data_IF_329658434143
#
_entry.id   IF_329658434143
#
_cell.length_a   1.000
_cell.length_b   1.000
_cell.length_c   1.000
_cell.angle_alpha   90.00
_cell.angle_beta   90.00
_cell.angle_gamma   90.00
#
_symmetry.space_group_name_H-M   'P 1'
#
loop_
_entity.id
_entity.type
_entity.pdbx_description
1 polymer ?
#
# COMPACT_ATOMS: atom_id res chain seq x y z
N UNK A 1 2.74 -2.76 -12.72
CA UNK A 1 1.84 -2.20 -11.94
C UNK A 1 1.96 -0.84 -11.57
N UNK A 2 3.27 0.10 -11.13
CA UNK A 2 3.31 1.55 -10.62
C UNK A 2 2.76 2.33 -11.41
N UNK A 3 2.76 2.35 -12.87
CA UNK A 3 2.06 3.01 -13.74
C UNK A 3 0.42 2.92 -13.63
N UNK A 4 -0.08 1.74 -13.53
CA UNK A 4 -1.54 1.67 -13.12
C UNK A 4 -2.23 2.19 -11.93
N UNK A 5 -1.18 2.21 -11.07
CA UNK A 5 -1.24 2.61 -9.61
C UNK A 5 -1.70 4.59 -9.92
N UNK A 6 -0.40 4.58 -10.66
CA UNK A 6 -0.84 6.25 -10.90
C UNK A 6 -1.39 7.20 -11.54
N UNK A 7 -2.12 6.34 -13.13
CA UNK A 7 -3.01 6.49 -13.44
C UNK A 7 -4.72 6.23 -12.63
N UNK A 8 -4.43 5.46 -11.65
CA UNK A 8 -5.48 5.05 -11.27
C UNK A 8 -6.44 4.31 -11.97
N UNK A 9 -5.69 3.62 -13.03
CA UNK A 9 -6.74 2.50 -13.20
C UNK A 9 -7.44 1.43 -13.16
N UNK A 10 -8.26 1.51 -12.09
CA UNK A 10 -8.87 0.66 -11.19
C UNK A 10 -9.63 -0.94 -12.12
N UNK A 11 -9.85 -0.50 -13.18
CA UNK A 11 -10.13 -1.94 -13.66
C UNK A 11 -8.93 -2.71 -14.60
N UNK A 12 -7.70 -1.70 -14.61
CA UNK A 12 -6.45 -2.94 -15.02
C UNK A 12 -5.87 -3.18 -13.69
N UNK A 13 -6.19 -2.63 -12.48
CA UNK A 13 -5.96 -3.07 -11.37
C UNK A 13 -6.68 -4.36 -10.98
N UNK A 14 -7.80 -4.81 -11.06
CA UNK A 14 -8.69 -5.76 -10.95
C UNK A 14 -8.07 -6.88 -11.31
N UNK A 15 -7.15 -6.63 -12.74
CA UNK A 15 -6.88 -7.98 -13.55
C UNK A 15 -5.70 -8.34 -13.05
N UNK A 16 -4.95 -7.41 -12.11
CA UNK A 16 -3.68 -7.84 -11.40
C UNK A 16 -3.94 -8.08 -9.71
N UNK A 17 -5.04 -8.29 -9.46
CA UNK A 17 -5.17 -8.41 -8.07
C UNK A 17 -5.91 -10.23 -8.02
N UNK A 18 -4.92 -11.05 -6.64
CA UNK A 18 -4.86 -12.19 -6.95
C UNK A 18 -6.78 -12.88 -6.59
N UNK A 19 -7.04 -13.54 -7.34
CA UNK A 19 -8.73 -13.71 -7.54
C UNK A 19 -9.03 -14.52 -6.77
N UNK A 20 -8.70 -15.23 -5.86
CA UNK A 20 -8.76 -16.04 -4.52
C UNK A 20 -8.80 -14.74 -3.06
N UNK A 21 -7.70 -14.51 -3.44
CA UNK A 21 -7.14 -13.89 -1.98
C UNK A 21 -7.27 -12.22 -1.91
N UNK A 22 -8.05 -11.67 -3.16
CA UNK A 22 -8.26 -10.04 -3.49
C UNK A 22 -6.61 -9.36 -2.99
N UNK A 23 -6.82 -8.41 -2.53
CA UNK A 23 -5.96 -7.35 -1.91
C UNK A 23 -5.56 -6.38 -0.61
N UNK A 24 -4.78 -6.75 -0.06
CA UNK A 24 -5.14 -6.18 1.56
C UNK A 24 -4.45 -4.49 1.14
N UNK A 25 -5.42 -3.98 1.71
CA UNK A 25 -4.30 -2.40 2.06
C UNK A 25 -3.89 -2.30 3.78
N UNK A 26 -2.96 -1.59 3.80
CA UNK A 26 -2.54 -1.14 4.92
C UNK A 26 -1.85 0.16 4.75
N UNK A 27 -2.47 0.96 5.92
CA UNK A 27 -2.64 2.20 5.78
C UNK A 27 -0.85 2.62 6.63
N UNK A 28 -0.25 1.63 6.87
CA UNK A 28 0.80 1.87 8.17
C UNK A 28 2.15 0.26 7.74
N UNK A 29 2.94 0.63 7.92
CA UNK A 29 4.08 -0.68 8.16
C UNK A 29 3.69 -1.95 8.50
N UNK A 30 3.15 -1.64 9.96
CA UNK A 30 1.98 -2.81 10.91
C UNK A 30 1.01 -3.31 9.96
N UNK A 31 1.51 -4.26 9.75
CA UNK A 31 0.20 -5.23 8.56
C UNK A 31 -0.64 -5.67 10.00
N UNK A 32 -2.35 -5.78 9.76
CA UNK A 32 -3.23 -6.26 10.75
C UNK A 32 -3.95 -7.08 9.77
N UNK A 33 -3.82 -8.31 9.29
CA UNK A 33 -4.32 -9.36 8.58
C UNK A 33 -5.80 -9.57 8.83
N UNK A 34 -5.92 -9.43 10.38
CA UNK A 34 -7.21 -9.65 10.51
C UNK A 34 -8.41 -7.96 10.81
N UNK A 35 -7.84 -7.13 10.48
CA UNK A 35 -8.86 -5.81 10.49
C UNK A 35 -8.69 -5.04 9.40
N UNK A 36 -7.53 -5.35 9.04
CA UNK A 36 -6.99 -4.55 7.59
C UNK A 36 -8.33 -5.02 6.16
N UNK A 37 -8.50 -4.11 5.36
CA UNK A 37 -9.56 -4.04 4.27
C UNK A 37 -8.29 -5.06 3.48
N UNK A 38 -9.20 -5.87 3.36
CA UNK A 38 -8.73 -7.07 2.40
C UNK A 38 -10.17 -6.82 1.32
N UNK A 39 -9.67 -6.40 -0.53
CA UNK A 39 -10.62 -6.68 -1.26
C UNK A 39 -10.77 -7.18 -2.68
N UNK A 40 -11.77 -8.11 -2.88
CA UNK A 40 -11.79 -8.92 -3.86
C UNK A 40 -11.64 -8.15 -5.02
N UNK A 41 -10.91 -9.02 -6.26
CA UNK A 41 -10.46 -8.23 -7.64
C UNK A 41 -11.97 -7.81 -8.03
N UNK A 42 -12.94 -8.33 -8.26
CA UNK A 42 -14.59 -8.19 -8.37
C UNK A 42 -15.20 -6.83 -7.45
N UNK A 43 -14.69 -6.77 -6.46
CA UNK A 43 -15.10 -5.59 -5.81
C UNK A 43 -15.02 -4.12 -6.11
N UNK A 44 -13.31 -4.18 -6.87
CA UNK A 44 -13.02 -2.84 -6.85
C UNK A 44 -13.14 -1.83 -6.70
N UNK A 45 -13.99 -2.12 -8.30
CA UNK A 45 -14.65 -0.84 -9.05
C UNK A 45 -15.64 -0.61 -8.46
N UNK A 46 -16.17 -1.13 -7.53
CA UNK A 46 -17.46 -0.97 -7.17
C UNK A 46 -16.86 0.03 -6.02
N UNK A 47 -16.25 -0.74 -4.82
CA UNK A 47 -15.61 0.21 -3.80
C UNK A 47 -14.83 1.40 -4.19
N UNK A 48 -14.70 1.59 -5.20
CA UNK A 48 -14.26 2.88 -5.94
C UNK A 48 -15.09 4.08 -6.41
N UNK A 49 -16.32 3.23 -7.06
CA UNK A 49 -17.53 4.03 -7.22
C UNK A 49 -18.17 4.85 -6.31
N UNK A 50 -18.04 3.99 -5.10
CA UNK A 50 -19.06 4.31 -3.87
C UNK A 50 -18.36 5.16 -2.95
N UNK A 51 -19.75 6.06 -2.74
CA UNK A 51 -19.72 7.28 -1.80
C UNK A 51 -19.67 7.09 -0.32
N UNK A 52 -19.54 5.85 0.00
CA UNK A 52 -19.76 5.38 1.26
C UNK A 52 -18.33 5.50 2.21
N UNK A 53 -18.23 5.72 3.34
CA UNK A 53 -17.39 5.69 4.03
C UNK A 53 -16.89 4.19 4.26
N UNK A 54 -15.52 4.19 4.11
CA UNK A 54 -15.13 2.79 4.74
C UNK A 54 -14.13 3.04 5.60
N UNK A 55 -13.79 1.94 7.18
CA UNK A 55 -12.85 2.28 7.90
C UNK A 55 -11.42 1.47 7.84
N UNK A 56 -10.43 2.22 7.56
CA UNK A 56 -9.09 1.80 6.93
C UNK A 56 -8.31 1.07 8.18
N UNK A 57 -8.99 1.61 9.30
CA UNK A 57 -8.14 1.49 10.33
C UNK A 57 -8.14 2.67 11.39
N UNK A 58 -6.98 3.09 12.17
CA UNK A 58 -7.53 4.36 12.57
C UNK A 58 -5.82 5.26 12.37
N UNK A 59 -5.62 6.50 12.63
CA UNK A 59 -4.73 6.99 12.35
C UNK A 59 -3.36 7.27 13.55
N UNK A 60 -2.00 6.76 13.03
CA UNK A 60 -1.18 6.67 14.48
C UNK A 60 -0.89 8.24 14.38
N UNK A 61 -0.85 7.77 15.94
CA UNK A 61 -0.55 9.34 16.81
C UNK A 61 -2.33 9.23 17.53
N UNK A 62 -2.95 10.19 16.91
CA UNK A 62 -4.28 10.55 17.14
C UNK A 62 -5.35 9.34 17.67
N UNK A 63 -4.86 8.27 16.57
CA UNK A 63 -6.13 7.32 17.16
C UNK A 63 -7.16 6.95 16.53
N UNK A 64 -8.04 8.41 15.97
CA UNK A 64 -9.07 8.79 15.55
C UNK A 64 -9.46 7.73 14.21
N UNK A 65 -10.51 7.37 13.88
CA UNK A 65 -10.88 6.01 12.81
C UNK A 65 -10.08 6.74 11.11
N UNK A 66 -9.99 6.09 10.32
CA UNK A 66 -9.89 6.49 9.13
C UNK A 66 -11.04 5.90 8.43
N UNK A 67 -11.55 6.75 7.84
CA UNK A 67 -13.30 6.41 7.40
C UNK A 67 -12.99 7.77 6.48
N UNK A 68 -12.79 6.79 5.23
CA UNK A 68 -12.38 7.72 4.26
C UNK A 68 -13.59 6.48 3.25
N UNK A 69 -13.69 7.81 2.14
CA UNK A 69 -14.17 6.76 0.86
C UNK A 69 -12.52 6.06 0.25
N UNK A 70 -12.70 5.36 -1.06
CA UNK A 70 -11.47 4.53 -1.28
C UNK A 70 -11.00 5.70 -2.07
N UNK A 71 -11.38 6.37 -2.63
CA UNK A 71 -10.39 7.65 -3.62
C UNK A 71 -9.84 8.51 -2.99
N UNK A 72 -10.49 8.40 -1.54
CA UNK A 72 -9.73 9.33 -0.81
C UNK A 72 -8.68 8.90 0.23
N UNK A 73 -8.91 7.65 0.56
CA UNK A 73 -7.74 6.76 1.19
C UNK A 73 -6.69 6.22 0.24
N UNK A 74 -7.12 6.44 -1.15
CA UNK A 74 -5.78 5.75 -2.37
C UNK A 74 -4.90 6.88 -2.44
N UNK A 75 -5.32 8.50 -2.61
CA UNK A 75 -4.68 9.56 -2.23
C UNK A 75 -4.02 9.83 -0.93
N UNK A 76 -4.46 9.38 -0.16
CA UNK A 76 -3.60 9.34 1.05
C UNK A 76 -2.35 8.50 1.33
N UNK A 77 -3.27 7.21 1.54
CA UNK A 77 -2.26 6.44 1.47
C UNK A 77 -1.69 5.18 0.38
N UNK A 78 -2.57 5.50 -0.96
CA UNK A 78 -1.92 4.25 -1.83
C UNK A 78 -1.06 5.21 -2.61
N UNK A 79 -1.33 6.60 -3.05
CA UNK A 79 -0.48 7.21 -4.07
C UNK A 79 -0.50 8.66 -3.80
N UNK A 80 0.13 8.98 -2.52
CA UNK A 80 0.43 10.21 -2.19
C UNK A 80 1.56 11.15 -2.72
N UNK A 81 2.41 10.64 -3.53
CA UNK A 81 3.55 11.09 -4.02
C UNK A 81 3.54 10.08 -5.80
N UNK A 82 4.37 10.42 -6.30
CA UNK A 82 4.63 10.08 -7.72
C UNK A 82 5.68 8.85 -7.57
N UNK A 83 5.54 7.78 -7.12
CA UNK A 83 6.15 6.75 -6.72
C UNK A 83 6.60 5.99 -7.74
N UNK A 84 5.74 5.98 -9.19
CA UNK A 84 6.27 6.11 -10.49
C UNK A 84 7.97 6.57 -10.90
N UNK A 85 8.53 7.79 -9.89
CA UNK A 85 9.55 8.33 -10.26
C UNK A 85 10.25 8.63 -8.93
N UNK A 86 10.22 7.09 -8.26
CA UNK A 86 10.77 7.25 -6.47
C UNK A 86 12.48 7.11 -6.72
N UNK A 87 13.45 7.55 -6.28
CA UNK A 87 14.92 7.34 -6.52
C UNK A 87 15.20 6.54 -6.06
N UNK A 88 14.49 5.57 -5.21
CA UNK A 88 15.00 4.00 -4.34
C UNK A 88 13.85 3.38 -4.75
N UNK A 89 14.05 1.98 -5.18
CA UNK A 89 13.57 1.18 -5.01
C UNK A 89 14.38 -0.29 -4.91
N UNK A 90 13.52 -0.97 -4.19
CA UNK A 90 13.91 -1.98 -3.58
C UNK A 90 13.37 -3.57 -3.59
N UNK A 91 13.63 -4.79 -3.52
CA UNK A 91 12.71 -5.78 -3.97
C UNK A 91 13.58 -6.52 -1.95
N UNK A 92 12.88 -7.20 -1.85
CA UNK A 92 12.89 -8.17 -0.61
C UNK A 92 13.29 -7.11 0.29
N UNK A 93 13.76 -6.26 0.52
CA UNK A 93 14.53 -5.19 1.67
C UNK A 93 13.52 -4.20 1.92
N UNK A 94 13.67 -3.97 2.89
CA UNK A 94 13.46 -2.32 3.57
C UNK A 94 14.20 -1.54 3.34
N UNK A 95 13.61 -0.28 2.91
CA UNK A 95 14.24 0.83 2.84
C UNK A 95 14.15 1.89 3.93
N UNK A 96 12.30 2.50 4.08
CA UNK A 96 12.34 3.16 4.74
C UNK A 96 11.85 2.59 6.05
N UNK A 97 12.37 3.57 6.80
CA UNK A 97 12.25 2.89 8.50
C UNK A 97 11.51 4.09 9.17
N UNK A 98 10.06 4.08 9.41
CA UNK A 98 9.45 4.81 10.60
C UNK A 98 9.48 4.21 12.09
N UNK A 99 8.97 4.42 12.77
CA UNK A 99 9.00 4.31 14.23
C UNK A 99 7.82 3.05 14.43
N UNK A 100 6.75 3.27 13.17
CA UNK A 100 5.85 1.76 13.48
C UNK A 100 6.68 0.57 13.07
N UNK A 101 6.40 -0.86 13.81
CA UNK A 101 6.54 -1.97 13.73
C UNK A 101 6.40 -2.44 12.18
N UNK A 102 7.40 -2.86 11.58
CA UNK A 102 7.16 -3.58 10.08
C UNK A 102 7.39 -4.98 10.42
N UNK A 103 6.58 -5.68 9.82
CA UNK A 103 5.96 -6.90 10.17
C UNK A 103 5.56 -7.35 8.40
N UNK A 104 6.35 -6.85 7.27
CA UNK A 104 5.62 -7.22 5.98
C UNK A 104 6.15 -8.90 5.98
N UNK A 105 7.42 -8.65 6.43
CA UNK A 105 7.75 -10.42 5.64
C UNK A 105 7.33 -11.34 6.77
N UNK A 106 7.01 -11.10 8.09
CA UNK A 106 6.46 -11.92 8.81
C UNK A 106 5.16 -12.60 8.43
N UNK A 107 3.96 -11.43 7.62
CA UNK A 107 2.90 -12.03 7.41
C UNK A 107 3.00 -12.50 5.52
N UNK A 108 4.10 -11.61 5.07
CA UNK A 108 4.25 -11.94 3.66
C UNK A 108 6.02 -12.38 2.99
N UNK A 109 6.82 -14.02 3.53
CA UNK A 109 7.68 -14.12 3.54
C UNK A 109 8.55 -13.99 2.25
N UNK A 110 9.46 -13.49 2.29
CA UNK A 110 10.24 -13.31 0.93
C UNK A 110 10.45 -14.71 0.23
N UNK A 111 10.36 -15.92 0.95
CA UNK A 111 10.54 -17.47 0.24
C UNK A 111 9.21 -17.26 -0.94
N UNK A 112 8.13 -16.92 -0.30
CA UNK A 112 6.93 -17.14 -1.44
C UNK A 112 6.18 -15.83 -2.23
N UNK A 113 6.83 -14.68 -1.31
CA UNK A 113 6.66 -13.36 -2.17
C UNK A 113 7.08 -12.55 -2.69
N UNK A 114 7.23 -11.91 -3.72
CA UNK A 114 8.42 -10.32 -3.67
C UNK A 114 7.31 -9.39 -3.20
N UNK A 115 8.10 -8.40 -2.28
CA UNK A 115 7.50 -7.26 -2.09
C UNK A 115 8.97 -6.10 -2.97
N UNK A 116 7.80 -5.20 -3.07
CA UNK A 116 8.85 -4.53 -3.71
C UNK A 116 8.21 -2.43 -3.39
N UNK A 117 9.65 -1.98 -2.82
CA UNK A 117 9.37 -0.72 -2.07
C UNK A 117 9.89 0.19 -3.47
N UNK A 118 9.33 1.16 -3.12
CA UNK A 118 9.47 2.26 -3.88
C UNK A 118 9.08 3.63 -2.38
N UNK A 119 10.57 4.14 -2.69
CA UNK A 119 10.86 4.93 -1.35
C UNK A 119 10.97 6.07 -1.49
N UNK A 120 10.98 7.43 -1.00
CA UNK A 120 11.23 9.19 -0.86
C UNK A 120 11.80 8.98 -0.25
N UNK A 121 12.98 9.34 0.28
CA UNK A 121 13.57 9.79 1.32
C UNK A 121 13.44 11.06 1.57
N UNK A 122 12.31 11.86 1.75
CA UNK A 122 12.12 13.32 1.55
C UNK A 122 12.02 13.96 0.42
N UNK A 123 11.54 15.19 0.40
CA UNK A 123 11.06 16.09 -0.84
C UNK A 123 11.89 17.73 -0.19
N UNK A 124 11.38 18.01 0.80
CA UNK A 124 11.83 19.25 1.08
C UNK A 124 13.07 19.32 2.05
N UNK A 125 14.28 19.53 1.59
CA UNK A 125 15.08 19.81 3.04
C UNK A 125 15.10 20.27 4.31
N UNK A 126 14.45 21.68 4.55
CA UNK A 126 13.76 21.78 5.55
C UNK A 126 13.41 20.99 6.71
N UNK A 127 12.78 19.82 6.02
CA UNK A 127 12.42 18.60 6.82
C UNK A 127 13.54 17.62 7.22
N UNK A 128 14.34 17.78 7.10
CA UNK A 128 15.47 17.20 7.27
C UNK A 128 15.38 15.78 7.09
N UNK A 129 14.55 15.55 5.59
CA UNK A 129 14.04 14.34 5.72
C UNK A 129 12.74 13.32 6.43
N UNK A 130 11.93 14.07 7.18
CA UNK A 130 10.77 13.77 8.19
C UNK A 130 9.89 13.64 7.09
N UNK A 131 9.81 14.07 5.77
CA UNK A 131 8.79 13.94 5.08
C UNK A 131 9.01 12.53 3.88
N UNK A 132 9.71 11.72 4.28
CA UNK A 132 9.99 10.51 3.59
C UNK A 132 8.55 9.71 3.35
N UNK A 133 8.55 9.17 2.41
CA UNK A 133 7.15 8.43 2.44
C UNK A 133 7.52 6.75 1.41
N UNK A 134 6.88 5.76 1.79
CA UNK A 134 7.19 4.73 1.10
C UNK A 134 6.00 4.03 0.91
N UNK A 135 6.04 3.35 -0.51
CA UNK A 135 4.77 2.45 -1.11
C UNK A 135 5.43 0.98 -1.14
N UNK A 136 4.80 -0.13 -0.75
CA UNK A 136 4.84 -1.26 -0.65
C UNK A 136 3.93 -1.94 -1.35
N UNK A 137 4.79 -2.83 -2.62
CA UNK A 137 3.63 -3.43 -3.40
C UNK A 137 3.94 -5.24 -2.81
N UNK A 138 3.21 -5.65 -2.34
CA UNK A 138 3.74 -7.20 -2.38
C UNK A 138 3.21 -8.29 -3.19
N UNK A 139 3.45 -9.09 -3.95
CA UNK A 139 3.20 -10.60 -4.95
C UNK A 139 3.60 -12.00 -4.45
N UNK A 140 2.55 -12.31 -5.02
CA UNK A 140 2.34 -13.82 -5.14
C UNK A 140 2.39 -14.15 -7.07
N UNK A 141 3.21 -15.39 -6.63
CA UNK A 141 3.46 -15.99 -7.77
C UNK A 141 2.71 -16.99 -8.25
N UNK A 142 1.65 -17.81 -9.26
CA UNK A 142 0.77 -18.70 -8.80
C UNK A 142 0.63 -19.34 -9.78
N UNK A 143 2.29 -19.94 -10.39
CA UNK A 143 2.77 -20.66 -11.65
C UNK A 143 2.52 -20.09 -12.61
N UNK A 144 1.77 -19.11 -13.39
CA UNK A 144 1.19 -18.36 -14.21
C UNK A 144 1.74 -17.03 -14.57
N UNK A 145 1.13 -16.29 -13.60
CA UNK A 145 1.94 -14.51 -13.40
C UNK A 145 2.23 -14.52 -11.67
N UNK A 146 2.52 -13.33 -11.48
CA UNK A 146 2.10 -12.49 -10.47
C UNK A 146 1.23 -11.76 -9.80
N UNK A 147 0.44 -11.72 -8.99
CA UNK A 147 -0.88 -11.36 -8.29
C UNK A 147 -0.10 -9.95 -7.10
N UNK A 148 -1.10 -9.17 -7.30
CA UNK A 148 -0.78 -8.43 -6.03
C UNK A 148 -1.61 -9.08 -5.03
N UNK A 149 -1.20 -8.96 -3.98
CA UNK A 149 -1.85 -9.14 -2.88
C UNK A 149 -1.68 -8.11 -1.75
N UNK A 150 -1.51 -7.14 -1.59
CA UNK A 150 -0.65 -6.21 -0.84
C UNK A 150 -0.16 -5.03 -1.06
N UNK A 151 -0.74 -4.14 -0.89
CA UNK A 151 -0.15 -2.30 -0.67
C UNK A 151 -0.10 -1.82 0.64
N UNK A 152 1.31 -1.45 0.91
CA UNK A 152 1.02 -1.06 2.33
C UNK A 152 1.97 0.02 2.33
N UNK A 153 1.62 1.11 2.68
CA UNK A 153 2.05 2.24 2.82
C UNK A 153 3.04 2.82 4.55
N UNK A 154 3.78 3.41 3.94
CA UNK A 154 4.84 3.86 4.95
C UNK A 154 5.23 5.21 4.81
N UNK A 155 5.30 6.06 5.96
CA UNK A 155 5.65 7.67 5.97
C UNK A 155 6.44 7.53 7.28
N UNK A 156 6.92 8.70 7.31
CA UNK A 156 7.02 9.47 9.03
C UNK A 156 5.87 10.01 9.74
N UNK A 157 5.54 9.32 10.83
CA UNK A 157 4.84 9.76 11.71
C UNK A 157 5.26 10.39 12.24
N UNK A 158 4.92 11.66 12.96
CA UNK A 158 5.28 12.83 14.31
C UNK A 158 4.34 11.80 16.10
#
# INVERSE_FOLDING_TARGET
>A
MIAVLKEKNIEKLATLVHPKKGVQFSPYSNIHTATDIQVQSGNLATLWASSSLTNWGTFDGSGDPIDLTFPNYWAEFVYNANFAAAPQISYNTIIGKGNMINNVFSIYPAASYITVEYHFPGFDPQYQGMDWTSLRLVYEYTGSQWYLVAIVHDQHTM
#
